data_IF_229046113827
#
_entry.id   IF_229046113827
#
_cell.length_a   1.000
_cell.length_b   1.000
_cell.length_c   1.000
_cell.angle_alpha   90.00
_cell.angle_beta   90.00
_cell.angle_gamma   90.00
#
_symmetry.space_group_name_H-M   'P 1'
#
loop_
_entity.id
_entity.type
_entity.pdbx_description
1 polymer ?
#
# COMPACT_ATOMS: atom_id res chain seq x y z
N UNK A 1 -7.14 -17.15 5.94
CA UNK A 1 -6.18 -15.98 6.44
C UNK A 1 -5.17 -15.68 5.85
N UNK A 2 -5.13 -15.18 4.42
CA UNK A 2 -4.20 -15.06 3.36
C UNK A 2 -2.72 -14.36 4.39
N UNK A 3 -1.78 -14.89 4.33
CA UNK A 3 -0.33 -14.65 4.51
C UNK A 3 -0.22 -12.92 3.88
N UNK A 4 -0.52 -12.00 4.00
CA UNK A 4 0.06 -11.13 3.21
C UNK A 4 1.41 -10.31 3.60
N UNK A 5 2.34 -10.41 3.32
CA UNK A 5 3.79 -9.68 4.10
C UNK A 5 3.80 -8.78 3.67
N UNK A 6 3.86 -7.95 4.20
CA UNK A 6 4.62 -6.63 3.67
C UNK A 6 6.24 -6.89 4.15
N UNK A 7 6.90 -7.12 3.16
CA UNK A 7 8.58 -7.73 3.29
C UNK A 7 9.24 -6.42 4.01
N UNK A 8 9.10 -6.39 5.50
CA UNK A 8 10.26 -5.54 5.89
C UNK A 8 11.62 -6.07 6.31
N UNK A 9 12.15 -6.63 5.09
CA UNK A 9 13.32 -6.91 5.37
C UNK A 9 13.93 -6.26 6.19
N UNK A 10 14.44 -6.45 7.38
CA UNK A 10 15.52 -5.91 8.69
C UNK A 10 16.82 -6.30 7.87
N UNK A 11 17.19 -5.65 7.02
CA UNK A 11 18.62 -5.83 6.76
C UNK A 11 19.60 -5.19 7.64
N UNK A 12 19.93 -6.84 8.74
CA UNK A 12 20.82 -6.22 9.84
C UNK A 12 22.24 -5.93 8.92
N UNK A 13 22.64 -4.51 9.05
CA UNK A 13 23.77 -4.22 9.16
C UNK A 13 25.22 -5.03 8.34
N UNK A 14 25.22 -4.77 7.38
CA UNK A 14 26.42 -5.19 6.56
C UNK A 14 28.17 -4.21 7.51
N UNK A 15 28.69 -5.22 7.73
CA UNK A 15 30.23 -4.62 8.01
C UNK A 15 30.99 -5.48 7.18
N UNK A 16 32.02 -4.46 6.78
CA UNK A 16 32.71 -4.74 5.53
C UNK A 16 33.02 -4.56 3.79
N UNK A 17 33.67 -3.15 3.66
CA UNK A 17 33.67 -3.17 2.32
C UNK A 17 34.01 -4.03 1.25
N UNK A 18 33.49 -3.83 -0.19
CA UNK A 18 33.80 -3.64 -1.11
C UNK A 18 32.57 -2.87 -2.18
N UNK A 19 33.28 -2.55 -2.94
CA UNK A 19 32.58 -1.19 -4.08
C UNK A 19 32.06 -1.79 -5.46
N UNK A 20 31.05 -1.48 -5.83
CA UNK A 20 30.58 -1.19 -7.24
C UNK A 20 29.76 -3.16 -7.78
N UNK A 21 28.66 -2.96 -8.47
CA UNK A 21 28.28 -1.76 -8.99
C UNK A 21 26.28 -1.48 -9.67
N UNK A 22 26.75 -0.01 -9.41
CA UNK A 22 25.08 0.55 -9.86
C UNK A 22 24.47 -0.50 -11.58
N UNK A 23 23.23 -0.67 -11.33
CA UNK A 23 22.65 0.03 -12.77
C UNK A 23 21.80 0.23 -12.79
N UNK A 24 21.72 1.61 -12.93
CA UNK A 24 21.17 2.82 -13.20
C UNK A 24 20.10 2.62 -14.25
N UNK A 25 18.48 3.21 -14.17
CA UNK A 25 17.83 4.08 -15.54
C UNK A 25 18.11 5.18 -15.22
N UNK A 26 18.16 6.08 -16.51
CA UNK A 26 18.45 7.45 -17.00
C UNK A 26 17.70 8.32 -16.06
N UNK A 27 17.86 9.45 -15.51
CA UNK A 27 17.59 10.48 -15.93
C UNK A 27 18.53 11.20 -16.73
N UNK A 28 17.58 11.77 -17.89
CA UNK A 28 18.21 12.61 -19.03
C UNK A 28 17.37 14.11 -18.41
N UNK A 29 18.00 15.11 -17.95
CA UNK A 29 17.81 16.27 -17.34
C UNK A 29 17.40 17.30 -18.60
N UNK A 30 16.78 18.43 -17.86
CA UNK A 30 16.55 19.75 -18.63
C UNK A 30 16.62 20.78 -17.45
N UNK A 31 17.69 21.32 -16.88
CA UNK A 31 17.97 22.65 -16.93
C UNK A 31 16.81 23.47 -17.52
N UNK A 32 15.61 24.32 -17.01
CA UNK A 32 15.62 25.65 -17.02
C UNK A 32 14.82 26.66 -15.98
N UNK A 33 16.23 27.09 -15.98
CA UNK A 33 15.61 28.46 -14.97
C UNK A 33 15.04 29.32 -16.51
N UNK A 34 13.45 29.60 -16.04
CA UNK A 34 12.90 30.84 -17.14
C UNK A 34 11.23 31.02 -16.41
N UNK A 35 10.49 31.88 -16.37
CA UNK A 35 9.75 33.14 -16.55
C UNK A 35 8.04 32.14 -16.42
N UNK A 36 7.61 32.75 -15.31
CA UNK A 36 5.96 33.18 -15.54
C UNK A 36 5.57 33.70 -16.74
N UNK A 37 4.50 32.62 -17.23
CA UNK A 37 3.08 33.35 -17.72
C UNK A 37 1.63 31.93 -17.96
N UNK A 38 0.75 31.97 -17.21
CA UNK A 38 -0.30 31.63 -17.49
C UNK A 38 -0.71 32.05 -18.86
N UNK A 39 -1.57 31.46 -19.69
CA UNK A 39 -2.22 31.87 -20.83
C UNK A 39 -3.33 30.56 -21.30
N UNK A 40 -4.70 31.05 -21.13
CA UNK A 40 -5.49 30.33 -21.72
C UNK A 40 -5.78 30.06 -23.30
N UNK A 41 -6.11 29.28 -23.94
CA UNK A 41 -6.84 28.68 -24.85
C UNK A 41 -7.58 27.64 -25.15
N UNK A 42 -8.84 27.02 -24.73
CA UNK A 42 -9.69 27.62 -26.02
C UNK A 42 -9.75 25.83 -26.78
N UNK A 43 -10.73 25.35 -26.29
CA UNK A 43 -11.33 23.98 -27.00
C UNK A 43 -11.25 24.07 -28.46
N UNK A 44 -10.58 23.40 -29.24
CA UNK A 44 -11.03 23.23 -30.77
C UNK A 44 -12.13 22.21 -31.07
N UNK A 45 -13.23 22.71 -31.72
CA UNK A 45 -14.20 21.81 -31.86
C UNK A 45 -13.75 20.64 -32.78
N UNK A 46 -13.56 19.18 -32.57
CA UNK A 46 -13.67 18.18 -33.27
C UNK A 46 -15.45 17.51 -33.63
N UNK A 47 -15.08 17.25 -35.18
CA UNK A 47 -16.41 16.90 -36.15
C UNK A 47 -17.18 15.49 -35.62
N UNK A 48 -18.25 16.08 -35.45
CA UNK A 48 -19.19 15.09 -35.46
C UNK A 48 -19.34 14.02 -36.73
N UNK A 49 -19.41 13.07 -36.35
CA UNK A 49 -19.84 11.47 -37.41
C UNK A 49 -21.83 11.61 -37.43
N UNK A 50 -21.95 11.73 -38.81
CA UNK A 50 -22.95 11.35 -39.52
C UNK A 50 -23.71 10.17 -39.07
N UNK A 51 -24.60 9.78 -38.93
CA UNK A 51 -25.99 9.27 -37.91
C UNK A 51 -26.17 8.55 -39.49
N UNK A 52 -26.02 7.16 -39.26
CA UNK A 52 -26.82 6.00 -40.37
C UNK A 52 -28.14 5.71 -40.20
N UNK A 53 -28.97 5.20 -41.16
CA UNK A 53 -30.52 5.46 -41.22
C UNK A 53 -30.68 4.61 -40.24
N UNK A 54 -31.78 4.95 -39.44
CA UNK A 54 -32.76 4.05 -38.40
C UNK A 54 -33.56 2.71 -39.04
N UNK A 55 -32.87 2.04 -38.56
CA UNK A 55 -34.26 0.73 -39.37
C UNK A 55 -35.13 0.57 -38.42
N UNK A 56 -36.66 0.53 -39.35
CA UNK A 56 -38.22 0.34 -38.68
C UNK A 56 -37.98 -0.68 -38.43
N UNK A 57 -38.13 -0.79 -36.91
CA UNK A 57 -38.87 -1.98 -35.53
C UNK A 57 -40.10 -2.21 -35.76
N UNK A 58 -40.31 -3.67 -36.29
CA UNK A 58 -41.42 -4.51 -36.37
C UNK A 58 -42.17 -4.60 -35.17
N UNK A 59 -43.17 -4.12 -34.75
CA UNK A 59 -44.27 -3.94 -33.18
C UNK A 59 -43.83 -5.62 -32.70
N UNK A 60 -42.83 -5.64 -31.12
CA UNK A 60 -42.73 -6.64 -30.37
C UNK A 60 -44.27 -7.08 -30.00
N UNK A 61 -44.88 -8.56 -29.88
CA UNK A 61 -45.92 -8.87 -29.17
C UNK A 61 -45.70 -8.71 -28.00
N UNK A 62 -47.02 -7.84 -27.07
CA UNK A 62 -47.38 -7.18 -25.98
C UNK A 62 -47.14 -8.76 -24.76
N UNK A 63 -46.38 -8.67 -24.21
CA UNK A 63 -46.47 -10.03 -22.89
C UNK A 63 -47.70 -10.45 -22.21
N UNK A 64 -47.96 -11.38 -22.39
CA UNK A 64 -49.15 -11.79 -21.54
C UNK A 64 -48.60 -11.69 -19.91
N UNK A 65 -49.49 -11.04 -19.00
CA UNK A 65 -49.36 -11.02 -17.64
C UNK A 65 -48.86 -12.31 -16.63
N UNK A 66 -47.87 -12.32 -16.17
CA UNK A 66 -47.53 -13.06 -15.55
C UNK A 66 -48.18 -13.31 -14.02
N UNK A 67 -48.57 -14.25 -13.58
CA UNK A 67 -49.04 -14.53 -12.21
C UNK A 67 -48.38 -13.86 -11.22
N UNK A 68 -48.48 -13.33 -10.09
CA UNK A 68 -48.46 -12.46 -9.38
C UNK A 68 -47.72 -13.66 -8.37
N UNK A 69 -45.87 -13.39 -8.06
CA UNK A 69 -45.81 -14.43 -7.10
C UNK A 69 -46.44 -14.48 -5.61
N UNK A 70 -46.75 -15.28 -5.16
CA UNK A 70 -46.95 -15.87 -3.50
C UNK A 70 -45.81 -15.69 -2.90
N UNK A 71 -46.37 -14.61 -1.97
CA UNK A 71 -45.78 -14.17 -1.01
C UNK A 71 -44.40 -15.98 -0.21
N UNK A 72 -43.57 -15.80 -0.05
CA UNK A 72 -42.37 -16.84 0.05
C UNK A 72 -42.73 -16.83 1.67
N UNK A 73 -42.41 -17.80 2.89
CA UNK A 73 -42.52 -17.36 4.23
C UNK A 73 -41.20 -16.66 4.44
N UNK A 74 -40.96 -15.69 5.31
CA UNK A 74 -39.80 -15.14 5.75
C UNK A 74 -39.08 -16.22 6.78
N UNK A 75 -37.87 -16.25 6.41
CA UNK A 75 -37.24 -17.39 7.25
C UNK A 75 -36.78 -16.54 8.61
N UNK A 76 -37.34 -17.31 9.48
CA UNK A 76 -36.86 -17.53 11.17
C UNK A 76 -35.62 -17.15 11.29
N UNK A 77 -35.06 -15.70 12.11
CA UNK A 77 -33.61 -15.65 12.17
C UNK A 77 -32.94 -16.55 12.87
N UNK A 78 -31.79 -17.68 12.34
CA UNK A 78 -31.20 -18.28 13.25
C UNK A 78 -30.43 -17.61 14.35
N UNK A 79 -29.74 -17.87 15.37
CA UNK A 79 -29.49 -17.63 16.14
C UNK A 79 -28.10 -16.73 16.02
N UNK A 80 -27.64 -15.87 16.06
CA UNK A 80 -26.32 -15.13 15.75
C UNK A 80 -25.19 -16.00 16.72
N UNK A 81 -23.83 -16.98 16.14
CA UNK A 81 -23.01 -17.67 17.08
C UNK A 81 -22.40 -16.51 18.17
N UNK A 82 -22.35 -16.52 19.34
CA UNK A 82 -21.84 -15.62 20.50
C UNK A 82 -20.06 -15.70 20.16
N UNK A 83 -19.71 -14.66 19.88
CA UNK A 83 -17.99 -14.39 19.42
C UNK A 83 -16.89 -15.30 20.51
N UNK A 84 -16.56 -16.30 20.02
CA UNK A 84 -15.31 -16.91 20.57
C UNK A 84 -14.40 -15.83 20.96
N UNK A 85 -13.88 -15.96 22.65
CA UNK A 85 -13.17 -15.18 22.80
C UNK A 85 -11.37 -15.09 22.31
N UNK A 86 -11.20 -13.83 21.76
CA UNK A 86 -9.64 -13.88 21.15
C UNK A 86 -8.94 -13.94 21.84
N UNK A 87 -7.97 -14.88 21.73
CA UNK A 87 -6.63 -15.16 22.52
C UNK A 87 -5.80 -14.17 22.84
N UNK A 88 -6.01 -13.62 24.26
CA UNK A 88 -4.79 -13.14 24.93
C UNK A 88 -3.17 -13.14 24.05
N UNK A 89 -2.93 -12.14 23.62
CA UNK A 89 -1.50 -12.24 23.40
C UNK A 89 -0.60 -13.00 24.21
N UNK A 90 0.06 -13.89 24.36
CA UNK A 90 1.14 -14.15 25.00
C UNK A 90 2.62 -13.09 24.63
N UNK A 91 3.10 -12.78 25.83
CA UNK A 91 3.67 -11.53 25.88
C UNK A 91 5.11 -11.91 25.54
N UNK A 92 5.52 -11.28 24.19
CA UNK A 92 6.93 -11.44 23.72
C UNK A 92 7.70 -11.46 24.23
N UNK A 93 8.88 -12.56 24.87
CA UNK A 93 9.71 -12.76 25.68
C UNK A 93 10.92 -11.40 25.90
N UNK A 94 11.61 -10.39 26.34
CA UNK A 94 12.05 -9.33 26.21
C UNK A 94 13.72 -9.61 26.03
N UNK A 95 14.23 -9.47 24.75
CA UNK A 95 15.42 -9.79 24.79
C UNK A 95 16.45 -9.54 24.93
N UNK A 96 17.29 -10.31 26.08
CA UNK A 96 18.41 -10.03 26.99
C UNK A 96 19.42 -9.46 26.62
N UNK A 97 19.94 -9.20 25.57
CA UNK A 97 20.90 -8.33 25.12
C UNK A 97 20.60 -7.25 24.49
N UNK A 98 21.69 -6.64 24.76
CA UNK A 98 21.68 -4.96 24.30
C UNK A 98 22.06 -4.95 23.01
N UNK A 99 20.58 -4.52 22.25
CA UNK A 99 21.12 -4.23 21.04
C UNK A 99 22.02 -3.47 20.79
N UNK A 100 22.82 -3.56 19.60
CA UNK A 100 23.97 -3.30 18.89
C UNK A 100 23.31 -1.50 18.63
N UNK A 101 24.67 -0.96 18.88
CA UNK A 101 24.15 0.88 18.24
C UNK A 101 24.62 0.56 17.06
N UNK A 102 23.60 0.78 16.49
CA UNK A 102 23.43 0.90 15.27
C UNK A 102 23.43 2.56 13.81
N UNK A 103 24.38 2.75 13.43
CA UNK A 103 24.54 3.92 12.88
C UNK A 103 23.36 4.06 12.03
N UNK A 104 22.90 3.40 11.19
CA UNK A 104 22.12 3.48 10.04
C UNK A 104 21.20 2.45 10.29
N UNK A 105 19.61 2.60 9.94
CA UNK A 105 18.43 1.62 9.75
C UNK A 105 17.94 2.30 8.60
N UNK A 106 17.11 0.97 8.17
CA UNK A 106 16.67 1.22 6.79
C UNK A 106 15.86 0.05 6.59
N UNK A 107 14.22 0.70 6.56
CA UNK A 107 13.18 -0.03 6.32
C UNK A 107 12.63 -0.20 5.17
N UNK A 108 12.72 -1.12 4.81
CA UNK A 108 12.92 -1.35 2.77
C UNK A 108 11.23 -1.92 3.02
N UNK A 109 10.10 -1.71 2.27
CA UNK A 109 8.46 -2.06 2.41
C UNK A 109 8.76 -2.01 0.83
N UNK A 110 8.48 -3.64 0.65
CA UNK A 110 8.41 -4.42 -0.56
C UNK A 110 6.81 -4.09 -1.14
N UNK A 111 6.53 -4.57 -2.02
CA UNK A 111 5.11 -4.71 -2.82
C UNK A 111 4.67 -5.98 -1.99
N UNK A 112 3.28 -5.64 -2.07
CA UNK A 112 2.01 -7.14 -1.80
C UNK A 112 2.15 -8.29 -1.88
N UNK A 113 3.51 -9.35 -1.84
CA UNK A 113 3.54 -10.58 -1.86
C UNK A 113 3.56 -11.05 -0.53
N UNK A 114 2.85 -12.56 -0.92
CA UNK A 114 2.82 -13.35 0.13
C UNK A 114 4.19 -14.24 0.26
N UNK A 115 4.59 -14.77 1.80
CA UNK A 115 6.05 -15.40 1.75
C UNK A 115 5.92 -16.65 0.99
N UNK A 116 4.86 -16.97 0.94
CA UNK A 116 5.12 -18.38 0.14
C UNK A 116 5.38 -17.67 -1.06
N UNK A 117 4.57 -16.99 -1.77
CA UNK A 117 5.55 -16.66 -3.59
C UNK A 117 7.15 -16.53 -3.60
N UNK A 118 7.43 -16.01 -2.21
CA UNK A 118 9.17 -15.16 -2.32
C UNK A 118 9.76 -16.35 -2.04
N UNK A 119 9.57 -16.82 -0.58
CA UNK A 119 10.50 -17.59 0.04
C UNK A 119 10.63 -19.41 -0.93
N UNK A 120 12.12 -19.58 -1.08
CA UNK A 120 12.68 -20.48 -2.00
C UNK A 120 11.93 -20.47 -3.31
N UNK A 121 11.78 -19.30 -4.07
CA UNK A 121 11.40 -19.18 -5.11
C UNK A 121 12.60 -18.42 -5.91
N UNK A 122 13.12 -19.23 -6.87
CA UNK A 122 13.90 -19.02 -7.51
C UNK A 122 14.06 -17.51 -8.64
N UNK A 123 13.02 -16.73 -8.80
CA UNK A 123 12.94 -15.36 -9.30
C UNK A 123 13.25 -14.61 -8.23
N UNK A 124 13.45 -14.65 -7.08
CA UNK A 124 13.31 -13.95 -5.94
C UNK A 124 14.98 -14.34 -5.43
N UNK A 125 16.03 -15.00 -6.19
CA UNK A 125 17.36 -14.89 -5.65
C UNK A 125 17.99 -14.19 -4.14
N UNK A 126 18.17 -12.94 -5.06
CA UNK A 126 18.23 -11.80 -4.03
C UNK A 126 17.54 -12.01 -2.20
N UNK A 127 16.64 -11.84 -2.36
CA UNK A 127 15.53 -11.73 -0.62
C UNK A 127 15.73 -13.20 -0.62
N UNK A 128 15.99 -14.19 -0.77
CA UNK A 128 16.44 -15.68 -0.69
C UNK A 128 17.82 -15.74 0.11
N UNK A 129 18.70 -15.02 -0.34
CA UNK A 129 20.17 -14.86 0.10
C UNK A 129 19.96 -14.32 1.46
N UNK A 130 19.28 -13.38 1.39
CA UNK A 130 19.41 -12.29 2.85
C UNK A 130 18.59 -13.06 3.80
N UNK A 131 17.44 -13.51 3.25
CA UNK A 131 16.37 -14.75 4.69
C UNK A 131 17.29 -15.90 5.16
N UNK A 132 18.55 -16.21 4.18
CA UNK A 132 18.97 -17.41 5.08
C UNK A 132 20.27 -16.80 5.65
N UNK A 133 20.65 -15.78 5.67
CA UNK A 133 22.56 -15.23 5.92
C UNK A 133 21.55 -14.43 7.43
N UNK A 134 20.19 -14.02 7.52
CA UNK A 134 20.50 -12.80 8.43
C UNK A 134 18.88 -13.29 8.74
N UNK A 135 18.05 -12.54 10.13
CA UNK A 135 17.00 -12.86 11.30
C UNK A 135 16.27 -12.26 9.92
N UNK A 136 15.21 -13.94 9.79
CA UNK A 136 13.38 -13.71 9.22
C UNK A 136 12.56 -14.04 10.11
N UNK A 137 11.65 -13.16 10.19
CA UNK A 137 10.70 -13.24 10.84
C UNK A 137 9.42 -14.03 10.59
N UNK A 138 9.43 -15.24 10.63
CA UNK A 138 8.71 -16.15 10.26
C UNK A 138 6.97 -16.40 10.63
N UNK A 139 6.82 -15.35 11.64
CA UNK A 139 5.58 -14.92 12.25
C UNK A 139 5.13 -13.33 12.02
N UNK A 140 5.56 -12.75 10.57
CA UNK A 140 5.20 -11.31 10.81
C UNK A 140 4.03 -11.64 10.12
N UNK A 141 2.60 -10.62 10.05
CA UNK A 141 1.60 -10.54 9.44
C UNK A 141 1.38 -9.14 9.27
N UNK A 142 0.18 -8.73 8.19
CA UNK A 142 -0.44 -7.76 8.03
C UNK A 142 -1.43 -7.77 8.86
N UNK A 143 -1.67 -6.47 9.83
CA UNK A 143 -2.52 -6.27 10.51
C UNK A 143 -4.22 -5.99 10.09
N UNK A 144 -4.24 -5.50 8.65
CA UNK A 144 -5.33 -5.46 8.03
C UNK A 144 -5.43 -5.80 6.11
N UNK A 145 -6.56 -5.60 5.75
CA UNK A 145 -6.57 -5.53 3.87
C UNK A 145 -7.96 -4.71 4.27
N UNK A 146 -7.14 -3.81 3.12
CA UNK A 146 -6.28 -3.37 2.33
C UNK A 146 -4.92 -2.79 3.29
N UNK A 147 -3.91 -1.97 1.99
CA UNK A 147 -2.63 -1.94 2.61
C UNK A 147 -2.76 -0.50 3.69
N UNK A 148 -3.26 0.62 3.75
CA UNK A 148 -2.88 1.76 4.18
C UNK A 148 -3.32 1.31 5.88
N UNK A 149 -3.77 1.08 6.29
CA UNK A 149 -3.42 0.17 7.91
C UNK A 149 -2.82 -0.43 8.26
N UNK A 150 -1.84 -0.63 7.53
CA UNK A 150 -0.56 -1.72 7.90
C UNK A 150 0.19 -0.48 7.37
N UNK A 151 0.72 0.39 6.84
CA UNK A 151 1.58 1.49 6.78
C UNK A 151 1.20 2.21 7.56
N UNK A 152 -0.10 2.94 8.78
CA UNK A 152 0.19 3.57 9.35
C UNK A 152 0.33 2.46 11.14
N UNK A 153 -0.12 1.29 11.01
CA UNK A 153 0.74 0.63 12.21
C UNK A 153 1.91 0.00 11.99
N UNK A 154 2.81 0.72 10.96
CA UNK A 154 3.87 0.17 10.59
C UNK A 154 4.84 1.18 11.19
N UNK A 155 4.53 2.50 11.26
CA UNK A 155 4.42 4.10 11.43
C UNK A 155 4.17 4.59 13.11
N UNK A 156 2.93 3.93 13.07
CA UNK A 156 2.34 4.64 14.71
C UNK A 156 2.41 3.91 15.25
N UNK A 157 2.26 2.35 15.26
CA UNK A 157 1.95 0.95 16.09
C UNK A 157 0.03 1.12 16.69
N UNK A 158 -0.28 1.54 15.46
CA UNK A 158 -1.82 1.97 15.31
C UNK A 158 -2.56 1.82 14.23
N UNK A 159 -3.92 1.54 13.40
CA UNK A 159 -4.20 1.59 12.61
C UNK A 159 -5.27 3.23 12.70
N UNK A 160 -5.27 3.23 14.01
CA UNK A 160 -6.44 4.73 14.11
C UNK A 160 -8.07 4.67 13.98
N UNK A 161 -8.40 3.10 13.85
CA UNK A 161 -9.57 2.84 13.41
C UNK A 161 -10.14 3.18 12.10
N UNK A 162 -8.69 3.62 10.88
CA UNK A 162 -8.94 3.32 9.32
C UNK A 162 -8.70 1.73 9.18
N UNK A 163 -9.96 1.43 8.43
CA UNK A 163 -9.93 -0.07 8.32
C UNK A 163 -9.97 -0.24 6.62
N UNK A 164 -10.17 0.98 5.52
CA UNK A 164 -9.56 0.95 3.97
C UNK A 164 -8.34 2.18 3.85
N UNK A 165 -8.53 1.66 2.66
CA UNK A 165 -7.41 2.71 1.55
C UNK A 165 -8.39 4.08 1.34
N UNK A 166 -7.74 5.05 1.83
CA UNK A 166 -8.21 6.57 1.29
C UNK A 166 -7.19 7.50 1.41
N UNK A 167 -7.22 8.73 0.85
CA UNK A 167 -6.42 9.69 -0.07
C UNK A 167 -6.83 10.75 1.49
N UNK A 168 -7.79 10.81 2.06
CA UNK A 168 -7.90 12.15 2.26
C UNK A 168 -8.25 11.84 4.29
N UNK A 169 -7.78 10.80 4.56
CA UNK A 169 -7.75 10.13 5.78
C UNK A 169 -6.01 10.90 6.26
N UNK A 170 -6.24 11.89 6.48
CA UNK A 170 -5.36 12.37 7.46
C UNK A 170 -5.22 12.28 8.49
N UNK A 171 -3.82 11.93 9.80
CA UNK A 171 -4.03 11.45 10.76
C UNK A 171 -3.13 12.36 11.64
N UNK A 172 -3.57 13.06 12.65
CA UNK A 172 -2.71 13.85 13.51
C UNK A 172 -2.57 13.31 15.20
N UNK A 173 -0.93 12.01 14.91
CA UNK A 173 -0.56 11.38 15.74
C UNK A 173 0.63 11.03 15.62
N UNK A 174 1.19 11.40 16.54
CA UNK A 174 2.94 11.20 16.83
C UNK A 174 3.05 9.63 16.31
N UNK A 175 4.16 9.27 15.51
CA UNK A 175 4.65 8.07 14.95
C UNK A 175 6.14 8.35 15.30
N UNK A 176 6.52 7.00 14.49
CA UNK A 176 8.60 6.47 15.03
C UNK A 176 9.25 7.79 14.07
N UNK A 177 8.71 8.60 13.08
CA UNK A 177 9.64 9.63 12.58
C UNK A 177 9.56 11.32 13.76
N UNK A 178 8.43 11.25 14.47
CA UNK A 178 8.35 12.30 15.30
C UNK A 178 9.39 12.07 16.36
N UNK A 179 9.10 10.67 16.54
CA UNK A 179 10.29 10.12 17.73
C UNK A 179 11.47 10.04 17.41
N UNK A 180 12.12 10.16 16.15
CA UNK A 180 13.43 10.16 15.75
C UNK A 180 14.26 11.59 15.65
N UNK A 181 12.86 12.23 15.24
CA UNK A 181 13.16 14.16 15.11
C UNK A 181 13.44 14.59 16.57
N UNK A 182 12.84 14.15 17.29
CA UNK A 182 12.71 14.78 19.13
C UNK A 182 14.02 13.80 19.31
N UNK A 183 14.38 13.36 19.09
CA UNK A 183 15.65 12.43 19.44
C UNK A 183 17.28 13.30 19.09
N UNK A 184 16.78 13.88 17.90
CA UNK A 184 17.74 14.91 17.39
C UNK A 184 18.56 14.40 16.50
N UNK A 185 17.96 13.08 16.00
CA UNK A 185 18.51 12.12 14.63
C UNK A 185 17.55 12.66 13.26
N UNK A 186 18.24 12.15 12.43
CA UNK A 186 17.80 13.02 11.17
C UNK A 186 17.34 11.14 10.22
N UNK A 187 16.17 11.44 9.38
CA UNK A 187 15.66 10.32 8.87
C UNK A 187 14.93 10.67 7.78
N UNK A 188 14.24 9.76 6.30
CA UNK A 188 14.23 10.20 5.27
C UNK A 188 13.40 9.12 4.76
N UNK A 189 11.81 9.66 4.10
CA UNK A 189 11.45 8.65 3.40
C UNK A 189 11.56 8.24 1.59
N UNK A 190 11.92 7.94 0.79
CA UNK A 190 11.42 7.80 -0.41
C UNK A 190 10.44 7.15 -0.92
N UNK A 191 9.53 7.73 -1.70
CA UNK A 191 8.07 7.15 -2.18
C UNK A 191 8.87 6.96 -3.78
N UNK A 192 8.24 5.49 -4.46
CA UNK A 192 8.17 4.95 -5.34
C UNK A 192 7.64 6.63 -6.34
N UNK A 193 8.28 7.30 -7.47
CA UNK A 193 8.38 7.93 -8.47
C UNK A 193 6.90 9.23 -7.57
N UNK A 194 7.29 9.71 -6.10
CA UNK A 194 6.70 10.80 -5.72
C UNK A 194 6.84 12.29 -6.57
N UNK A 195 6.44 12.86 -6.95
CA UNK A 195 6.61 13.89 -7.95
C UNK A 195 7.13 15.23 -7.49
N UNK A 196 6.78 15.63 -5.90
CA UNK A 196 7.77 16.50 -5.33
C UNK A 196 7.48 16.35 -3.71
N UNK A 197 8.58 16.91 -3.06
CA UNK A 197 8.04 16.35 -1.54
C UNK A 197 6.40 16.89 -0.91
N UNK A 198 6.17 15.79 -0.01
CA UNK A 198 5.02 16.14 0.65
C UNK A 198 3.88 16.09 -0.80
N UNK A 199 3.87 15.55 -1.45
CA UNK A 199 3.20 15.43 -3.01
C UNK A 199 1.74 14.95 -2.36
N UNK A 200 0.54 15.42 -2.20
CA UNK A 200 -0.42 15.07 -2.29
C UNK A 200 -1.20 14.78 -2.98
N UNK A 201 -2.27 13.37 -3.20
CA UNK A 201 -2.48 12.70 -4.58
C UNK A 201 -1.95 11.76 -5.28
N UNK A 202 -2.82 10.77 -6.14
CA UNK A 202 -1.84 10.41 -6.77
C UNK A 202 -1.66 10.72 -7.99
N UNK A 203 -0.15 9.74 -8.37
CA UNK A 203 0.68 9.46 -9.67
C UNK A 203 1.49 9.02 -9.86
N UNK A 204 0.68 7.94 -10.67
CA UNK A 204 1.13 6.52 -10.96
C UNK A 204 2.36 6.55 -11.35
N UNK A 205 3.87 5.61 -10.64
CA UNK A 205 3.15 4.31 -10.21
C UNK A 205 2.91 5.04 -8.65
N UNK A 206 3.38 6.60 -8.19
CA UNK A 206 3.32 7.24 -6.86
C UNK A 206 1.38 6.82 -6.29
N UNK A 207 1.39 6.28 -5.40
CA UNK A 207 -0.41 6.49 -4.66
C UNK A 207 -0.20 6.75 -3.22
N UNK A 208 -0.36 7.85 -2.93
CA UNK A 208 -0.72 8.72 -1.54
C UNK A 208 -1.19 7.61 -0.67
N UNK A 209 -1.71 6.43 -0.62
CA UNK A 209 -1.95 5.55 0.35
C UNK A 209 -0.79 4.98 0.80
N UNK A 210 0.07 4.38 0.37
CA UNK A 210 1.46 3.83 0.42
C UNK A 210 2.41 4.92 1.26
N UNK A 211 2.18 6.19 1.09
CA UNK A 211 2.83 7.29 2.36
C UNK A 211 2.08 7.49 3.38
N UNK A 212 2.12 6.44 4.87
CA UNK A 212 2.09 7.36 5.88
C UNK A 212 2.40 8.55 6.53
N UNK A 213 3.52 8.81 5.81
CA UNK A 213 3.90 10.35 6.07
C UNK A 213 3.02 11.68 5.72
N UNK A 214 2.35 11.33 4.89
CA UNK A 214 1.26 12.28 4.15
C UNK A 214 0.16 12.99 5.15
#
# INVERSE_FOLDING_TARGET
MKRTLLVTAIVSALLGATILTMLSVSAQGHDSSRGWKKHHAGPTPTSTPTAAPTATQTPTPTPTPTPKPTPTPTPTPTPTPTPTPTPTPTPTPTPTGALPNFSHVFVIVMENEESSSIIGNAAAPYINGLARSHGWAASYFAISHPSLPNYLALTAGSTFGIASDCTGCYVNATNLADQVEASGRSWKAYMESMPANCYVGDAYPYMQKHDPFM
#
